data_IF_985017691790
#
_entry.id   IF_985017691790
#
_cell.length_a   1.000
_cell.length_b   1.000
_cell.length_c   1.000
_cell.angle_alpha   90.00
_cell.angle_beta   90.00
_cell.angle_gamma   90.00
#
_symmetry.space_group_name_H-M   'P 1'
#
loop_
_entity.id
_entity.type
_entity.pdbx_description
1 polymer ?
#
# COMPACT_ATOMS: atom_id res chain seq x y z
N UNK A 1 9.80 -4.07 -13.32
CA UNK A 1 8.59 -3.95 -13.52
C UNK A 1 8.64 -2.88 -12.89
N UNK A 2 7.38 -2.84 -12.35
CA UNK A 2 7.32 -1.22 -11.66
C UNK A 2 6.98 -1.33 -10.23
N UNK A 3 6.27 -2.58 -9.56
CA UNK A 3 5.97 -2.52 -7.98
C UNK A 3 6.38 -3.64 -7.72
N UNK A 4 6.59 -4.89 -8.56
CA UNK A 4 7.19 -5.52 -7.93
C UNK A 4 8.25 -5.99 -7.34
N UNK A 5 8.68 -6.96 -6.15
CA UNK A 5 9.66 -6.76 -4.62
C UNK A 5 8.92 -6.41 -3.29
N UNK A 6 9.57 -6.48 -2.78
CA UNK A 6 9.60 -6.01 -0.92
C UNK A 6 9.59 -4.51 -0.83
N UNK A 7 8.76 -3.83 -0.05
CA UNK A 7 8.96 -2.02 0.10
C UNK A 7 8.81 -2.01 1.57
N UNK A 8 9.53 -1.32 1.71
CA UNK A 8 9.26 -0.79 3.32
C UNK A 8 8.47 0.25 3.48
N UNK A 9 7.28 0.21 3.85
CA UNK A 9 6.08 1.31 4.03
C UNK A 9 6.15 1.78 5.51
N UNK A 10 5.79 2.83 5.22
CA UNK A 10 5.35 3.90 6.40
C UNK A 10 4.44 4.88 6.27
N UNK A 11 3.33 4.62 6.82
CA UNK A 11 2.10 5.57 6.66
C UNK A 11 1.73 5.79 7.86
N UNK A 12 1.52 7.42 7.60
CA UNK A 12 1.25 8.75 8.61
C UNK A 12 -0.18 9.03 8.94
N UNK A 13 -0.89 8.78 9.81
CA UNK A 13 -2.12 9.68 10.05
C UNK A 13 -2.29 9.91 11.25
N UNK A 14 -2.76 11.41 11.69
CA UNK A 14 -3.32 12.06 13.34
C UNK A 14 -2.05 11.92 13.99
N UNK A 15 -0.58 12.54 13.85
CA UNK A 15 0.14 12.53 14.50
C UNK A 15 0.89 11.03 14.75
N UNK A 16 0.70 9.55 13.79
CA UNK A 16 0.76 8.14 14.20
C UNK A 16 1.86 7.95 13.06
N UNK A 17 2.95 7.11 13.31
CA UNK A 17 3.70 6.53 11.73
C UNK A 17 3.07 5.06 12.41
N UNK A 18 2.45 4.23 10.96
CA UNK A 18 2.68 2.32 11.11
C UNK A 18 3.74 2.13 10.23
N UNK A 19 4.67 1.32 10.18
CA UNK A 19 5.52 0.60 9.31
C UNK A 19 4.82 -0.48 9.19
N UNK A 20 5.32 -0.52 7.77
CA UNK A 20 4.77 -2.27 7.35
C UNK A 20 5.66 -2.60 6.24
N UNK A 21 5.76 -4.12 5.85
CA UNK A 21 6.10 -4.48 4.92
C UNK A 21 5.23 -5.16 3.76
N UNK A 22 5.45 -4.21 2.34
CA UNK A 22 4.70 -3.94 1.22
C UNK A 22 5.19 -5.18 0.56
N UNK A 23 4.87 -6.58 0.17
CA UNK A 23 5.32 -7.54 -0.78
C UNK A 23 4.15 -7.34 -2.16
N UNK A 24 4.86 -7.19 -3.18
CA UNK A 24 3.97 -7.10 -4.46
C UNK A 24 4.45 -7.93 -5.51
N UNK A 25 3.42 -8.33 -6.45
CA UNK A 25 3.90 -9.54 -7.16
C UNK A 25 2.94 -8.60 -8.67
N UNK A 26 3.57 -8.48 -9.74
CA UNK A 26 2.69 -7.57 -10.71
C UNK A 26 2.31 -9.41 -11.99
N UNK A 27 1.25 -8.82 -12.62
CA UNK A 27 1.02 -10.16 -13.53
C UNK A 27 0.45 -9.01 -14.56
N UNK A 28 1.28 -8.08 -15.77
CA UNK A 28 0.57 -7.34 -16.55
C UNK A 28 0.45 -6.20 -15.99
N UNK A 29 -0.82 -5.62 -16.34
CA UNK A 29 -1.10 -4.04 -15.83
C UNK A 29 -1.85 -4.40 -14.21
N UNK A 30 -1.88 -5.77 -13.76
CA UNK A 30 -2.44 -5.51 -12.56
C UNK A 30 -1.14 -6.41 -11.41
N UNK A 31 -1.40 -6.38 -10.01
CA UNK A 31 -0.84 -6.83 -8.80
C UNK A 31 -1.44 -7.30 -8.02
N UNK A 32 -1.10 -8.23 -6.87
CA UNK A 32 -1.63 -8.64 -5.53
C UNK A 32 -0.29 -8.74 -4.83
N UNK A 33 -0.75 -8.84 -3.73
CA UNK A 33 0.92 -9.26 -2.45
C UNK A 33 0.16 -8.80 -0.79
N UNK A 34 0.80 -8.52 -0.31
CA UNK A 34 0.76 -8.71 1.15
C UNK A 34 1.16 -7.79 1.77
N UNK A 35 0.49 -7.01 2.88
CA UNK A 35 1.46 -5.75 3.49
C UNK A 35 0.70 -6.30 5.16
N UNK A 36 2.44 -6.23 5.73
CA UNK A 36 2.60 -7.09 7.11
C UNK A 36 2.77 -6.14 7.95
N UNK A 37 2.56 -5.89 9.25
CA UNK A 37 2.72 -4.79 10.30
C UNK A 37 2.53 -5.52 11.28
N UNK A 38 3.55 -4.56 12.42
CA UNK A 38 3.35 -5.41 14.01
C UNK A 38 1.71 -5.72 14.17
N UNK A 39 0.69 -5.26 13.98
CA UNK A 39 -0.55 -5.76 14.36
C UNK A 39 -1.48 -6.75 13.39
N UNK A 40 -0.77 -7.01 12.36
CA UNK A 40 -1.03 -8.31 11.58
C UNK A 40 -1.38 -7.90 9.96
N UNK A 41 -1.49 -8.41 9.48
CA UNK A 41 -1.36 -8.91 7.83
C UNK A 41 -2.77 -7.91 7.10
N UNK A 42 -2.23 -7.61 6.03
CA UNK A 42 -3.93 -7.38 5.15
C UNK A 42 -3.51 -8.00 3.31
N UNK A 43 -4.36 -8.49 3.19
CA UNK A 43 -3.90 -8.56 1.46
C UNK A 43 -3.90 -7.74 0.50
N UNK A 44 -3.30 -7.63 -0.25
CA UNK A 44 -3.71 -6.22 -1.50
C UNK A 44 -3.97 -7.17 -2.78
N UNK A 45 -5.26 -6.48 -2.86
CA UNK A 45 -6.15 -6.94 -3.97
C UNK A 45 -7.00 -5.82 -4.82
N UNK A 46 -6.88 -6.46 -5.91
CA UNK A 46 -7.44 -4.91 -6.97
C UNK A 46 -6.24 -4.32 -7.32
N UNK A 47 -4.85 -4.22 -7.43
CA UNK A 47 -3.89 -3.80 -7.73
C UNK A 47 -4.13 -3.55 -9.16
N UNK A 48 -3.39 -2.01 -9.56
CA UNK A 48 -3.68 -1.32 -11.04
C UNK A 48 -2.89 -0.65 -11.47
N UNK A 49 -2.08 -0.83 -12.20
CA UNK A 49 -0.93 -0.39 -13.14
C UNK A 49 -0.48 0.61 -13.93
N UNK A 50 -0.83 1.83 -14.23
CA UNK A 50 -1.19 2.46 -15.25
C UNK A 50 0.19 3.57 -15.09
N UNK A 51 1.28 3.37 -16.28
CA UNK A 51 2.22 4.08 -16.33
C UNK A 51 3.36 4.00 -14.77
N UNK A 52 3.18 5.19 -14.41
CA UNK A 52 3.92 5.55 -12.86
C UNK A 52 2.66 5.02 -12.14
N UNK A 53 1.21 5.30 -12.18
CA UNK A 53 0.16 5.42 -10.88
C UNK A 53 -0.15 4.00 -10.81
N UNK A 54 -0.01 3.81 -9.48
CA UNK A 54 -0.38 2.53 -8.94
C UNK A 54 -1.55 3.08 -7.83
N UNK A 55 -2.96 2.02 -7.85
CA UNK A 55 -3.60 2.07 -6.84
C UNK A 55 -3.98 0.35 -6.61
N UNK A 56 -4.42 0.03 -5.52
CA UNK A 56 -4.74 -1.22 -4.40
C UNK A 56 -5.56 -1.03 -3.66
N UNK A 57 -6.52 -2.16 -3.28
CA UNK A 57 -7.16 -2.41 -2.23
C UNK A 57 -7.13 -3.10 -0.79
N UNK A 58 -7.24 -2.97 0.19
CA UNK A 58 -6.65 -3.74 1.38
C UNK A 58 -7.99 -3.71 1.84
N UNK A 59 -8.43 -5.09 1.73
CA UNK A 59 -9.71 -5.13 2.99
C UNK A 59 -9.18 -5.55 4.07
N UNK A 60 -9.56 -4.99 5.69
CA UNK A 60 -9.59 -5.38 7.03
C UNK A 60 -10.40 -5.67 7.54
N UNK A 61 -10.51 -6.14 8.62
CA UNK A 61 -11.33 -6.37 9.72
C UNK A 61 -10.83 -5.93 10.96
N UNK A 62 -10.09 -5.34 10.91
CA UNK A 62 -10.01 -4.51 12.49
C UNK A 62 -9.71 -2.63 12.05
N UNK A 63 -9.79 -2.09 13.22
CA UNK A 63 -10.99 -1.81 14.26
C UNK A 63 -12.20 -2.48 13.88
N UNK A 64 -12.64 -2.63 12.44
CA UNK A 64 -13.64 -2.78 12.04
C UNK A 64 -13.76 -3.53 10.80
N UNK A 65 -14.67 -3.60 10.02
CA UNK A 65 -14.62 -4.36 8.71
C UNK A 65 -14.52 -3.09 7.41
N UNK A 66 -13.60 -3.05 6.73
CA UNK A 66 -13.86 -1.57 6.18
C UNK A 66 -12.84 -1.81 4.94
N UNK A 67 -12.28 -1.52 3.41
CA UNK A 67 -11.83 -1.82 2.53
C UNK A 67 -10.90 -0.22 2.48
N UNK A 68 -8.92 -0.35 2.91
CA UNK A 68 -8.62 0.89 2.33
C UNK A 68 -8.28 1.00 0.78
N UNK A 69 -8.47 2.01 0.67
CA UNK A 69 -7.92 2.40 -1.08
C UNK A 69 -6.62 3.14 -0.97
N UNK A 70 -5.63 2.54 -1.50
CA UNK A 70 -4.21 3.22 -1.95
C UNK A 70 -4.11 3.69 -3.22
N UNK A 71 -3.36 4.79 -3.58
CA UNK A 71 -3.25 5.32 -4.64
C UNK A 71 -1.44 5.86 -4.95
N UNK A 72 -1.03 5.83 -5.57
CA UNK A 72 0.59 6.33 -5.12
C UNK A 72 1.16 6.20 -6.48
N UNK A 73 2.36 7.00 -6.55
CA UNK A 73 3.22 7.56 -7.80
C UNK A 73 4.56 6.27 -7.21
N UNK A 74 5.13 5.71 -8.35
CA UNK A 74 5.96 5.00 -8.10
C UNK A 74 7.06 5.78 -8.86
N UNK A 75 8.29 6.47 -8.33
CA UNK A 75 9.80 6.15 -8.76
C UNK A 75 10.70 5.70 -8.27
N UNK A 76 11.44 5.05 -9.48
CA UNK A 76 12.01 4.55 -9.21
C UNK A 76 12.35 3.17 -8.34
N UNK A 77 12.83 2.93 -6.88
CA UNK A 77 12.60 2.71 -5.96
C UNK A 77 12.16 3.15 -4.65
N UNK A 78 11.38 4.02 -4.61
CA UNK A 78 10.30 5.19 -4.02
C UNK A 78 8.97 4.85 -4.85
N UNK A 79 7.57 4.95 -3.44
CA UNK A 79 6.53 5.19 -3.88
C UNK A 79 6.08 5.95 -2.84
N UNK A 80 5.06 7.31 -3.40
CA UNK A 80 4.15 7.85 -2.23
C UNK A 80 3.22 8.06 -2.67
N UNK A 81 2.15 8.17 -1.94
CA UNK A 81 0.98 8.07 -2.36
C UNK A 81 0.06 8.51 -0.93
N UNK A 82 -1.41 8.13 -1.06
CA UNK A 82 -1.81 8.23 0.13
C UNK A 82 -3.26 6.82 0.39
N UNK A 83 -3.45 6.43 1.26
CA UNK A 83 -4.34 5.71 1.92
C UNK A 83 -5.77 6.20 2.51
N UNK A 84 -7.11 5.95 1.75
CA UNK A 84 -8.09 6.56 1.96
C UNK A 84 -8.27 5.48 3.11
N UNK A 85 -8.79 6.10 3.88
CA UNK A 85 -9.26 4.81 5.57
C UNK A 85 -10.72 5.34 5.63
N UNK A 86 -11.79 5.57 4.68
CA UNK A 86 -13.45 5.81 4.67
C UNK A 86 -13.58 6.71 5.83
N UNK A 87 -14.07 6.37 6.68
CA UNK A 87 -14.60 7.96 7.75
C UNK A 87 -13.40 8.38 8.41
N UNK A 88 -12.69 7.59 8.95
CA UNK A 88 -11.09 7.58 9.63
C UNK A 88 -9.87 8.44 8.44
N UNK A 89 -10.36 9.28 7.90
CA UNK A 89 -9.88 10.21 6.98
C UNK A 89 -8.58 9.33 5.76
N UNK A 90 -7.81 10.42 5.54
CA UNK A 90 -7.04 9.73 4.85
C UNK A 90 -5.12 9.59 5.34
N UNK A 91 -4.37 8.48 4.98
CA UNK A 91 -3.04 8.55 5.45
C UNK A 91 -2.06 8.94 4.06
N UNK A 92 -1.05 9.50 4.69
CA UNK A 92 0.06 9.68 3.66
C UNK A 92 0.99 8.24 3.81
N UNK A 93 1.39 7.42 2.67
CA UNK A 93 2.24 6.37 2.42
C UNK A 93 3.36 6.91 1.57
N UNK A 94 4.27 6.54 2.28
CA UNK A 94 5.73 6.34 1.54
C UNK A 94 6.36 5.13 2.20
N UNK A 95 7.36 4.75 0.76
CA UNK A 95 7.37 3.52 0.13
C UNK A 95 9.06 3.44 -0.22
N UNK A 96 9.46 2.38 -0.01
CA UNK A 96 10.96 2.64 -0.46
C UNK A 96 11.45 1.17 -0.58
N UNK A 97 11.62 0.36 -1.91
CA UNK A 97 11.72 -0.86 -2.34
C UNK A 97 13.39 -1.33 -1.39
N UNK A 98 13.11 -2.61 -1.24
CA UNK A 98 14.11 -2.95 -1.19
C UNK A 98 15.63 -3.46 -2.01
N UNK A 99 16.54 -3.37 -1.54
CA UNK A 99 17.65 -3.82 -2.68
C UNK A 99 17.53 -5.52 -2.69
#
# INVERSE_FOLDING_TARGET
MTVDGVWDCVTSAMFREQASVLTLASDGDSFTGSNVADIGSVEVVDGRIEGNRVTWKMPTEKPMPMTLVAKAIVTGDTMIGTVVMGGFGNAKMVAKRRA
#
